data_IF_387484154586
#
_entry.id   IF_387484154586
#
_cell.length_a   1.000
_cell.length_b   1.000
_cell.length_c   1.000
_cell.angle_alpha   90.00
_cell.angle_beta   90.00
_cell.angle_gamma   90.00
#
_symmetry.space_group_name_H-M   'P 1'
#
loop_
_entity.id
_entity.type
_entity.pdbx_description
1 polymer ?
#
# COMPACT_ATOMS: atom_id res chain seq x y z
N UNK A 1 -0.96 -30.01 -1.11
CA UNK A 1 0.22 -29.11 -0.05
C UNK A 1 0.75 -28.47 -0.79
N UNK A 2 0.92 -28.08 -1.73
CA UNK A 2 1.94 -26.92 -2.37
C UNK A 2 3.18 -26.28 -1.13
N UNK A 3 4.14 -27.07 -1.29
CA UNK A 3 5.20 -27.11 -0.46
C UNK A 3 5.43 -25.24 -0.98
N UNK A 4 5.16 -24.43 -0.20
CA UNK A 4 5.60 -22.68 -0.44
C UNK A 4 7.11 -22.99 0.03
N UNK A 5 8.19 -23.38 -0.86
CA UNK A 5 9.34 -23.38 -0.42
C UNK A 5 9.79 -21.88 0.12
N UNK A 6 10.32 -21.86 0.98
CA UNK A 6 10.81 -20.59 1.58
C UNK A 6 12.46 -20.38 0.56
N UNK A 7 12.00 -19.74 -0.90
CA UNK A 7 12.92 -19.36 -1.45
C UNK A 7 13.28 -18.01 -1.05
N UNK A 8 14.34 -17.28 -0.12
CA UNK A 8 14.26 -16.44 0.05
C UNK A 8 14.65 -14.85 -1.13
N UNK A 9 13.68 -15.31 -1.87
CA UNK A 9 13.48 -13.86 -2.55
C UNK A 9 11.87 -13.16 -2.85
N UNK A 10 12.12 -12.61 -1.27
CA UNK A 10 10.81 -11.89 -1.28
C UNK A 10 10.79 -10.61 -2.47
N UNK A 11 10.12 -10.64 -2.88
CA UNK A 11 9.05 -9.57 -3.40
C UNK A 11 9.53 -8.54 -4.37
N UNK A 12 10.75 -8.98 -4.91
CA UNK A 12 11.35 -7.88 -5.20
C UNK A 12 11.27 -7.47 -6.83
N UNK A 13 9.68 -8.07 -7.28
CA UNK A 13 9.41 -8.07 -8.58
C UNK A 13 8.12 -7.32 -8.76
N UNK A 14 7.77 -6.89 -6.99
CA UNK A 14 6.28 -5.94 -7.29
C UNK A 14 6.58 -4.69 -6.40
N UNK A 15 7.86 -4.65 -5.07
CA UNK A 15 8.31 -3.91 -4.52
C UNK A 15 9.82 -3.44 -4.89
N UNK A 16 10.07 -2.09 -4.58
CA UNK A 16 11.40 -1.28 -4.38
C UNK A 16 12.16 -2.02 -4.14
N UNK A 17 13.48 -2.45 -5.12
CA UNK A 17 15.08 -3.03 -4.58
C UNK A 17 15.45 -2.06 -3.96
N UNK A 18 16.56 -1.89 -2.88
CA UNK A 18 17.20 -1.18 -2.33
C UNK A 18 18.26 -0.55 -3.65
N UNK A 19 18.58 -0.93 -4.11
CA UNK A 19 19.47 -0.75 -5.66
C UNK A 19 18.34 0.25 -6.62
N UNK A 20 16.99 0.04 -6.17
CA UNK A 20 16.39 0.87 -7.52
C UNK A 20 16.13 2.14 -7.05
N UNK A 21 16.46 2.66 -5.52
CA UNK A 21 16.58 3.94 -4.93
C UNK A 21 17.35 4.02 -3.95
N UNK A 22 19.08 4.06 -4.23
CA UNK A 22 19.77 4.31 -3.86
C UNK A 22 20.32 5.42 -2.89
N UNK A 23 20.64 5.74 -1.62
CA UNK A 23 21.02 6.39 -0.91
C UNK A 23 21.86 7.38 -1.76
N UNK A 24 22.40 8.61 -1.81
CA UNK A 24 23.49 9.26 -2.20
C UNK A 24 24.63 8.93 -2.55
N UNK A 25 24.73 8.53 -1.15
CA UNK A 25 26.44 7.89 -1.09
C UNK A 25 27.02 6.68 -1.56
N UNK A 26 25.81 5.68 -1.55
CA UNK A 26 25.47 4.31 -2.46
C UNK A 26 26.02 5.07 -3.58
N UNK A 27 25.09 5.68 -4.05
CA UNK A 27 24.82 6.40 -5.84
C UNK A 27 26.21 6.63 -5.96
N UNK A 28 26.74 7.74 -5.32
CA UNK A 28 28.04 8.34 -5.70
C UNK A 28 29.20 7.75 -5.32
N UNK A 29 29.15 6.22 -4.96
CA UNK A 29 30.51 5.65 -4.67
C UNK A 29 31.11 5.60 -3.12
N UNK A 30 30.89 6.69 -2.64
CA UNK A 30 31.17 7.49 -1.51
C UNK A 30 31.35 6.59 -0.29
N UNK A 31 32.66 6.34 0.25
CA UNK A 31 32.73 5.59 1.56
C UNK A 31 32.20 5.71 2.55
N UNK A 32 31.47 4.83 3.51
CA UNK A 32 30.22 5.75 4.40
C UNK A 32 31.01 5.76 5.55
N UNK A 33 32.63 5.27 5.70
CA UNK A 33 33.86 5.93 6.89
C UNK A 33 33.78 7.16 6.91
N UNK A 34 33.53 7.87 5.14
CA UNK A 34 33.98 9.55 5.53
C UNK A 34 32.96 10.37 5.60
N UNK A 35 31.43 9.52 6.35
CA UNK A 35 30.49 9.95 7.05
C UNK A 35 30.82 10.41 8.65
N UNK A 36 31.41 9.06 8.79
CA UNK A 36 31.35 8.61 10.23
C UNK A 36 32.11 9.18 11.19
N UNK A 37 31.80 10.34 12.13
CA UNK A 37 32.91 11.17 12.70
C UNK A 37 32.91 10.10 14.18
N UNK A 38 34.55 9.75 14.30
CA UNK A 38 34.89 9.25 15.33
C UNK A 38 34.62 9.68 16.57
N UNK A 39 34.03 9.34 17.67
CA UNK A 39 33.15 9.43 18.84
C UNK A 39 31.98 10.32 19.11
N UNK A 40 31.24 10.20 17.83
CA UNK A 40 30.26 11.03 17.62
C UNK A 40 28.79 9.29 17.14
N UNK A 41 28.36 9.21 18.30
CA UNK A 41 26.74 8.32 18.30
C UNK A 41 25.88 8.77 17.48
N UNK A 42 24.70 7.97 16.70
CA UNK A 42 23.53 8.10 16.06
C UNK A 42 22.67 8.54 18.03
N UNK A 43 22.06 9.36 17.70
CA UNK A 43 21.08 9.10 18.94
C UNK A 43 20.26 8.05 18.55
N UNK A 44 19.64 7.05 19.54
CA UNK A 44 19.10 6.22 19.34
C UNK A 44 18.29 6.02 20.83
N UNK A 45 17.06 5.99 20.66
CA UNK A 45 16.08 6.13 21.28
C UNK A 45 15.51 4.06 21.72
N UNK A 46 15.41 3.55 22.99
CA UNK A 46 14.99 2.71 23.18
C UNK A 46 13.39 2.23 22.50
N UNK A 47 12.75 3.72 22.78
CA UNK A 47 10.94 3.84 22.27
C UNK A 47 11.15 3.77 20.98
N UNK A 48 11.62 4.49 20.06
CA UNK A 48 11.43 4.67 18.60
C UNK A 48 12.22 2.98 18.16
N UNK A 49 13.72 2.17 18.37
CA UNK A 49 13.21 0.91 18.00
C UNK A 49 12.34 0.07 18.75
N UNK A 50 11.89 0.07 19.56
CA UNK A 50 10.84 -0.66 19.89
C UNK A 50 9.21 -0.49 18.75
N UNK A 51 9.28 0.94 18.70
CA UNK A 51 8.05 0.90 17.78
C UNK A 51 8.46 0.57 16.48
N UNK A 52 9.25 0.49 15.59
CA UNK A 52 10.10 0.60 14.28
C UNK A 52 9.69 -1.35 14.60
N UNK A 53 10.20 -2.29 16.02
CA UNK A 53 10.31 -3.31 15.84
C UNK A 53 9.00 -4.02 15.42
N UNK A 54 8.09 -3.26 16.37
CA UNK A 54 6.66 -3.84 16.71
C UNK A 54 6.01 -3.93 15.38
N UNK A 55 6.08 -2.69 14.57
CA UNK A 55 5.46 -2.82 13.37
C UNK A 55 5.87 -3.85 12.47
N UNK A 56 7.27 -3.90 12.48
CA UNK A 56 7.78 -4.80 11.42
C UNK A 56 7.48 -6.28 11.90
N UNK A 57 7.40 -6.67 13.00
CA UNK A 57 6.63 -8.15 13.15
C UNK A 57 5.36 -8.14 12.80
N UNK A 58 4.40 -6.84 13.23
CA UNK A 58 2.81 -7.03 13.01
C UNK A 58 2.59 -6.96 10.96
N UNK A 59 3.63 -6.27 10.02
CA UNK A 59 3.52 -6.68 9.03
C UNK A 59 4.33 -7.93 8.48
N UNK A 60 5.13 -8.38 9.17
CA UNK A 60 5.65 -9.91 9.48
C UNK A 60 4.09 -10.82 9.31
N UNK A 61 3.70 -10.68 10.15
CA UNK A 61 2.31 -11.52 10.26
C UNK A 61 1.14 -11.73 9.73
N UNK A 62 0.35 -10.45 9.17
CA UNK A 62 -0.32 -9.66 8.53
C UNK A 62 -0.09 -10.57 6.83
N UNK A 63 1.43 -10.61 7.08
CA UNK A 63 2.04 -11.50 5.45
C UNK A 63 2.16 -12.47 5.51
N UNK A 64 2.80 -13.05 6.67
CA UNK A 64 2.70 -15.07 6.91
C UNK A 64 1.07 -15.70 7.21
N UNK A 65 0.64 -14.45 7.70
CA UNK A 65 -1.02 -15.42 7.75
C UNK A 65 -2.38 -15.01 7.12
N UNK A 66 -1.68 -13.74 6.07
CA UNK A 66 -3.22 -13.49 4.62
C UNK A 66 -4.03 -12.65 5.39
N UNK A 67 -4.15 -12.29 6.33
CA UNK A 67 -4.88 -11.13 7.16
C UNK A 67 -4.48 -9.63 7.63
N UNK A 68 -5.49 -8.70 7.05
CA UNK A 68 -5.85 -7.51 6.68
C UNK A 68 -4.71 -6.73 5.99
N UNK A 69 -4.33 -5.77 5.60
CA UNK A 69 -3.54 -4.95 4.92
C UNK A 69 -2.09 -4.97 5.05
N UNK A 70 -1.10 -5.64 4.39
CA UNK A 70 0.42 -5.51 4.30
C UNK A 70 0.75 -4.29 3.90
N UNK A 71 1.58 -3.62 4.06
CA UNK A 71 2.45 -2.31 3.73
C UNK A 71 3.75 -2.49 2.90
N UNK A 72 3.89 -2.24 2.14
CA UNK A 72 5.06 -2.46 1.61
C UNK A 72 5.76 -1.14 1.82
N UNK A 73 5.59 -0.05 2.49
CA UNK A 73 6.68 0.91 3.08
C UNK A 73 5.55 1.46 3.87
N UNK A 74 5.86 1.95 5.09
CA UNK A 74 5.51 2.51 6.20
C UNK A 74 6.43 3.17 6.79
N UNK A 75 6.40 4.18 7.04
CA UNK A 75 7.55 5.50 7.78
C UNK A 75 6.82 5.81 9.14
N UNK A 76 7.62 6.47 10.16
CA UNK A 76 7.42 6.68 11.34
C UNK A 76 8.23 8.08 11.62
N UNK A 77 7.36 9.15 11.85
CA UNK A 77 8.05 10.13 12.23
C UNK A 77 7.32 10.30 13.66
N UNK A 78 8.66 10.62 14.71
CA UNK A 78 8.13 10.42 16.32
C UNK A 78 7.80 11.93 16.70
N UNK A 79 8.01 12.90 15.83
CA UNK A 79 7.73 14.56 16.27
C UNK A 79 6.29 14.84 15.97
N UNK A 80 5.99 14.16 14.95
CA UNK A 80 4.86 14.81 14.63
C UNK A 80 3.32 13.70 13.86
N UNK A 81 3.90 12.21 15.11
CA UNK A 81 3.45 10.78 15.45
C UNK A 81 2.20 10.84 13.84
N UNK A 82 3.35 10.87 12.94
CA UNK A 82 3.02 10.77 11.58
C UNK A 82 3.57 9.40 11.03
N UNK A 83 2.31 8.67 10.47
CA UNK A 83 2.79 7.49 9.96
C UNK A 83 2.45 6.91 8.76
N UNK A 84 3.49 7.61 7.26
CA UNK A 84 3.06 7.66 6.57
C UNK A 84 3.20 5.90 4.96
N UNK A 85 2.40 5.99 4.77
CA UNK A 85 2.48 4.51 3.94
C UNK A 85 2.52 5.20 2.78
N UNK A 86 3.33 3.66 1.63
CA UNK A 86 3.46 4.42 0.39
C UNK A 86 3.60 2.96 -0.40
N UNK A 87 3.70 2.67 -1.55
CA UNK A 87 4.09 1.69 -2.37
C UNK A 87 4.90 1.72 -3.57
N UNK A 88 6.00 1.75 -3.07
CA UNK A 88 7.14 2.38 -4.14
C UNK A 88 7.01 1.02 -4.73
N UNK A 89 7.58 1.70 -6.41
CA UNK A 89 7.63 0.62 -7.09
C UNK A 89 8.81 0.27 -7.94
N UNK A 90 9.09 -0.86 -8.26
CA UNK A 90 10.53 -1.11 -9.15
C UNK A 90 11.11 0.04 -9.98
N UNK A 91 12.46 0.31 -10.34
CA UNK A 91 13.20 1.36 -10.89
C UNK A 91 13.33 0.58 -12.62
N UNK A 92 12.82 0.25 -13.78
CA UNK A 92 12.63 -0.10 -15.18
C UNK A 92 14.47 0.17 -15.34
N UNK A 93 15.51 0.80 -14.98
CA UNK A 93 16.46 0.36 -15.24
C UNK A 93 17.45 1.13 -14.09
N UNK A 94 17.23 -0.03 -12.78
CA UNK A 94 17.53 -0.62 -11.95
C UNK A 94 19.52 -0.79 -12.28
N UNK A 95 20.08 -0.66 -11.40
CA UNK A 95 21.49 -0.81 -11.91
C UNK A 95 22.29 -2.47 -11.67
N UNK A 96 20.93 -3.44 -10.83
CA UNK A 96 20.54 -4.37 -10.59
C UNK A 96 20.20 -5.32 -11.22
N UNK A 97 20.82 -5.86 -12.03
CA UNK A 97 20.40 -7.19 -13.11
C UNK A 97 19.66 -8.15 -12.97
N UNK A 98 19.93 -8.46 -11.68
CA UNK A 98 18.65 -9.75 -11.16
C UNK A 98 17.28 -9.03 -10.94
N UNK A 99 17.52 -7.92 -10.49
CA UNK A 99 15.97 -7.14 -9.79
C UNK A 99 15.66 -6.60 -11.41
N UNK A 100 16.27 -6.30 -12.46
CA UNK A 100 15.54 -6.39 -13.96
C UNK A 100 15.21 -7.51 -14.40
N UNK A 101 15.82 -8.63 -14.48
CA UNK A 101 15.12 -10.04 -14.24
C UNK A 101 13.75 -10.36 -13.72
N UNK A 102 13.67 -10.34 -12.63
CA UNK A 102 12.92 -10.50 -11.79
C UNK A 102 11.60 -9.29 -12.19
N UNK A 103 11.93 -8.34 -12.68
CA UNK A 103 10.72 -7.23 -12.91
C UNK A 103 9.98 -8.06 -14.62
N UNK A 104 10.79 -8.43 -15.16
CA UNK A 104 10.34 -8.98 -16.04
C UNK A 104 9.48 -10.28 -16.09
N UNK A 105 10.28 -11.37 -15.43
CA UNK A 105 9.25 -12.34 -15.11
C UNK A 105 7.90 -12.06 -14.14
N UNK A 106 8.24 -11.30 -13.03
CA UNK A 106 6.81 -10.64 -12.84
C UNK A 106 5.51 -9.85 -13.60
N UNK A 107 5.57 -9.27 -14.95
CA UNK A 107 5.14 -8.67 -15.85
C UNK A 107 4.42 -9.81 -16.80
N UNK A 108 5.88 -10.78 -16.92
CA UNK A 108 5.19 -12.42 -17.58
C UNK A 108 3.97 -12.46 -16.28
N UNK A 109 3.93 -12.89 -15.38
CA UNK A 109 3.44 -13.49 -14.65
C UNK A 109 2.05 -12.69 -14.49
N UNK A 110 1.90 -11.16 -13.95
CA UNK A 110 0.57 -10.90 -14.19
C UNK A 110 0.09 -10.79 -15.07
N UNK A 111 0.49 -10.78 -16.64
CA UNK A 111 -0.18 -10.92 -17.58
C UNK A 111 -0.94 -12.19 -17.89
N UNK A 112 -0.44 -13.17 -17.16
CA UNK A 112 -0.74 -14.71 -17.30
C UNK A 112 -2.10 -15.09 -16.22
N UNK A 113 -1.88 -14.20 -15.35
CA UNK A 113 -3.28 -14.23 -14.30
C UNK A 113 -3.73 -13.64 -14.73
N UNK A 114 -5.29 -13.80 -14.65
CA UNK A 114 -6.78 -13.14 -14.88
C UNK A 114 -6.63 -12.65 -13.60
N UNK A 115 -7.25 -11.14 -14.20
CA UNK A 115 -7.19 -10.06 -13.36
C UNK A 115 -8.25 -10.11 -12.26
N UNK A 116 -7.71 -9.93 -10.95
CA UNK A 116 -8.88 -9.98 -10.07
C UNK A 116 -9.83 -9.50 -10.50
N UNK A 117 -11.70 -10.21 -10.34
CA UNK A 117 -12.44 -9.61 -10.17
C UNK A 117 -12.45 -8.91 -8.74
N UNK A 118 -12.67 -7.55 -9.05
CA UNK A 118 -13.04 -6.91 -7.61
C UNK A 118 -14.28 -7.18 -7.19
N UNK A 119 -13.35 -8.51 -6.10
CA UNK A 119 -15.01 -8.31 -4.71
C UNK A 119 -15.23 -7.12 -4.10
N UNK A 120 -16.40 -6.58 -4.98
CA UNK A 120 -17.41 -5.91 -3.64
C UNK A 120 -17.28 -6.50 -3.07
N UNK A 121 -16.69 -6.27 -1.85
CA UNK A 121 -17.01 -6.97 -0.42
C UNK A 121 -18.72 -6.09 -0.12
N UNK A 122 -19.02 -6.82 0.04
CA UNK A 122 -20.61 -6.13 0.54
C UNK A 122 -20.57 -6.04 1.66
N UNK A 123 -20.59 -4.43 2.23
CA UNK A 123 -20.54 -4.34 3.43
C UNK A 123 -21.68 -5.10 4.42
N UNK A 124 -21.80 -6.32 5.06
CA UNK A 124 -22.77 -6.53 5.57
C UNK A 124 -23.40 -6.05 6.66
N UNK A 125 -25.13 -5.81 6.89
CA UNK A 125 -25.73 -4.76 7.53
C UNK A 125 -25.18 -5.29 8.81
N UNK A 126 -24.65 -3.97 9.74
CA UNK A 126 -24.29 -4.15 11.08
C UNK A 126 -25.20 -4.48 11.96
N UNK A 127 -25.74 -5.81 12.45
CA UNK A 127 -26.87 -6.21 13.54
C UNK A 127 -26.77 -5.65 14.33
N UNK A 128 -27.59 -5.07 15.72
CA UNK A 128 -27.57 -4.52 17.04
C UNK A 128 -28.19 -5.56 17.26
N UNK A 129 -27.25 -6.05 18.44
CA UNK A 129 -28.68 -7.45 19.50
C UNK A 129 -29.37 -6.54 20.50
N UNK A 130 -29.45 -5.04 20.86
CA UNK A 130 -30.15 -4.44 21.11
C UNK A 130 -30.22 -3.37 20.26
N UNK A 131 -31.61 -2.15 20.54
CA UNK A 131 -31.64 -1.26 19.95
C UNK A 131 -32.97 -0.03 20.97
N UNK A 132 -32.37 -0.01 22.16
CA UNK A 132 -33.81 0.26 23.19
C UNK A 132 -34.37 1.78 23.02
N UNK A 133 -33.16 2.29 22.09
CA UNK A 133 -33.34 3.80 22.58
C UNK A 133 -33.38 4.81 20.59
N UNK A 134 -34.18 3.43 19.71
CA UNK A 134 -34.16 3.89 18.61
C UNK A 134 -33.50 4.24 18.04
N UNK A 135 -32.26 4.12 17.43
CA UNK A 135 -30.96 5.07 17.42
C UNK A 135 -31.26 5.06 15.29
N UNK A 136 -31.28 5.30 14.58
CA UNK A 136 -31.32 5.50 13.31
C UNK A 136 -29.96 6.03 12.32
N UNK A 137 -29.49 5.16 11.37
CA UNK A 137 -28.48 5.94 10.95
C UNK A 137 -29.01 6.74 9.79
N UNK A 138 -28.94 7.72 9.89
CA UNK A 138 -28.86 9.45 9.30
C UNK A 138 -27.42 9.29 8.71
N UNK A 139 -27.94 9.52 7.06
CA UNK A 139 -27.12 9.40 6.13
C UNK A 139 -26.76 11.41 6.37
N UNK A 140 -25.87 11.95 6.74
CA UNK A 140 -25.56 13.04 6.65
C UNK A 140 -25.26 13.48 4.94
N UNK A 141 -25.59 13.03 3.94
CA UNK A 141 -26.08 13.11 2.56
C UNK A 141 -27.20 12.87 2.37
N UNK A 142 -28.42 13.61 2.05
CA UNK A 142 -29.44 12.69 1.16
C UNK A 142 -29.18 12.19 0.29
N UNK A 143 -30.40 11.20 0.01
CA UNK A 143 -30.48 10.43 -1.34
C UNK A 143 -30.72 11.68 -2.72
N UNK A 144 -31.26 12.93 -1.83
CA UNK A 144 -31.31 13.54 -2.84
C UNK A 144 -30.67 14.69 -3.82
N UNK A 145 -29.30 14.93 -2.19
CA UNK A 145 -28.03 15.61 -2.36
C UNK A 145 -26.91 14.63 -3.22
N UNK A 146 -27.21 13.44 -2.92
CA UNK A 146 -25.68 12.02 -3.84
C UNK A 146 -26.35 12.35 -5.47
N UNK A 147 -27.78 12.23 -5.66
CA UNK A 147 -28.26 12.71 -7.12
C UNK A 147 -28.09 13.95 -7.82
N UNK A 148 -28.12 15.00 -6.91
CA UNK A 148 -27.52 16.21 -6.81
C UNK A 148 -26.13 16.56 -7.38
N UNK A 149 -25.14 15.64 -6.67
CA UNK A 149 -23.88 16.25 -6.45
C UNK A 149 -23.20 14.81 -8.02
N UNK A 150 -24.15 13.50 -8.43
CA UNK A 150 -24.18 12.82 -9.42
C UNK A 150 -24.86 13.32 -10.57
N UNK A 151 -24.12 14.12 -11.53
CA UNK A 151 -25.00 14.76 -12.84
C UNK A 151 -25.51 13.87 -13.77
N UNK A 152 -26.71 14.17 -15.21
CA UNK A 152 -27.19 13.64 -15.68
C UNK A 152 -26.65 12.00 -16.25
N UNK A 153 -26.72 10.78 -15.98
CA UNK A 153 -25.94 9.74 -16.69
C UNK A 153 -27.05 9.57 -18.30
N UNK A 154 -26.06 9.80 -19.01
CA UNK A 154 -26.02 9.21 -20.33
C UNK A 154 -26.87 8.00 -20.85
N UNK A 155 -27.80 7.62 -21.47
CA UNK A 155 -28.10 6.30 -21.79
C UNK A 155 -26.87 5.94 -23.18
N UNK A 156 -26.20 5.10 -22.99
CA UNK A 156 -25.01 4.52 -23.68
C UNK A 156 -24.92 3.27 -24.21
N UNK A 157 -24.76 2.96 -25.29
CA UNK A 157 -24.79 1.69 -26.41
C UNK A 157 -23.78 0.32 -25.35
N UNK A 158 -24.28 -0.81 -25.31
CA UNK A 158 -23.67 -1.89 -24.68
C UNK A 158 -22.11 -2.31 -24.85
N UNK A 159 -21.25 -2.20 -23.57
CA UNK A 159 -20.10 -2.39 -23.57
C UNK A 159 -19.29 -1.05 -23.23
N UNK A 160 -19.76 0.22 -22.98
CA UNK A 160 -19.56 1.59 -22.40
C UNK A 160 -20.02 1.78 -21.12
N UNK A 161 -19.15 1.79 -20.30
CA UNK A 161 -19.51 2.03 -18.54
C UNK A 161 -19.08 3.72 -18.72
N UNK A 162 -19.97 4.90 -17.83
CA UNK A 162 -19.53 6.07 -17.41
C UNK A 162 -18.39 6.13 -16.18
N UNK A 163 -17.24 7.04 -16.60
CA UNK A 163 -16.52 6.96 -15.55
C UNK A 163 -16.49 7.76 -14.63
N UNK A 164 -17.33 9.07 -14.42
CA UNK A 164 -17.64 10.05 -13.92
C UNK A 164 -18.66 11.07 -14.60
N UNK A 165 -19.22 12.10 -13.86
CA UNK A 165 -20.18 12.87 -13.78
C UNK A 165 -19.93 13.90 -13.38
N UNK A 166 -19.95 15.26 -14.18
CA UNK A 166 -20.19 16.43 -13.60
C UNK A 166 -21.47 16.78 -12.75
N UNK A 167 -21.29 17.51 -11.70
CA UNK A 167 -22.57 18.21 -10.92
C UNK A 167 -23.03 19.45 -11.97
N UNK A 168 -24.24 19.38 -11.57
CA UNK A 168 -25.24 20.50 -12.37
C UNK A 168 -24.53 21.76 -11.68
N UNK A 169 -24.04 22.68 -12.20
CA UNK A 169 -23.71 24.00 -11.75
C UNK A 169 -25.21 24.68 -11.63
N UNK A 170 -25.56 25.38 -10.95
CA UNK A 170 -26.66 26.41 -11.04
C UNK A 170 -25.83 27.58 -10.89
#
# INVERSE_FOLDING_TARGET
MQHKSIQGCLTTSVSLSSQCAPPLVVAANIDEKTLKREGVCAASLPTTMGVVAGILVQNVLKFLLDFGTVSYYLGYNAMQDYFPTMAMKPNPSCDDKYCRRQQEAYKLREASEPKPEVVVVEESPVVHEDNEWGIELVSEVSEEELKEASGPVPELPEGITVAYTIPITV
#
